data_IF_868979502649
#
_entry.id   IF_868979502649
#
_cell.length_a   1.000
_cell.length_b   1.000
_cell.length_c   1.000
_cell.angle_alpha   90.00
_cell.angle_beta   90.00
_cell.angle_gamma   90.00
#
_symmetry.space_group_name_H-M   'P 1'
#
loop_
_entity.id
_entity.type
_entity.pdbx_description
1 polymer ?
#
# COMPACT_ATOMS: atom_id res chain seq x y z
N UNK A 1 31.99 6.11 -13.99
CA UNK A 1 31.62 6.91 -12.66
C UNK A 1 31.28 8.33 -14.08
N UNK A 2 30.35 8.59 -13.79
CA UNK A 2 30.11 10.04 -14.75
C UNK A 2 30.61 11.28 -13.56
N UNK A 3 31.95 11.33 -14.08
CA UNK A 3 33.11 12.82 -13.73
C UNK A 3 32.13 13.68 -13.61
N UNK A 4 31.33 13.99 -14.56
CA UNK A 4 30.72 15.36 -14.41
C UNK A 4 29.51 15.32 -13.13
N UNK A 5 28.76 14.19 -12.57
CA UNK A 5 27.76 14.29 -11.99
C UNK A 5 28.63 15.09 -10.50
N UNK A 6 29.54 13.88 -10.05
CA UNK A 6 30.26 14.34 -8.86
C UNK A 6 30.83 15.72 -8.67
N UNK A 7 31.48 16.22 -10.19
CA UNK A 7 31.91 17.53 -10.14
C UNK A 7 31.27 18.43 -9.82
N UNK A 8 29.56 18.32 -10.30
CA UNK A 8 28.73 19.33 -9.74
C UNK A 8 28.29 19.04 -8.63
N UNK A 9 28.01 17.59 -7.49
CA UNK A 9 27.59 17.31 -6.34
C UNK A 9 28.93 18.27 -5.82
N UNK A 10 30.19 18.07 -6.06
CA UNK A 10 31.13 18.97 -5.12
C UNK A 10 31.11 20.32 -4.83
N UNK A 11 30.59 20.94 -5.73
CA UNK A 11 30.27 22.61 -5.86
C UNK A 11 29.60 22.87 -4.46
N UNK A 12 29.12 22.06 -4.29
CA UNK A 12 27.67 22.26 -2.60
C UNK A 12 28.56 21.87 -1.29
N UNK A 13 30.04 21.60 -1.72
CA UNK A 13 30.93 21.44 -0.30
C UNK A 13 30.77 22.80 0.88
N UNK A 14 30.49 22.17 1.98
CA UNK A 14 30.31 23.09 3.19
C UNK A 14 31.95 23.69 3.35
N UNK A 15 31.78 25.17 3.59
CA UNK A 15 32.86 25.51 3.82
C UNK A 15 34.05 25.49 5.07
N UNK A 16 32.94 24.80 5.70
CA UNK A 16 34.07 24.32 7.47
C UNK A 16 34.41 22.51 7.28
N UNK A 17 34.28 22.27 6.07
CA UNK A 17 34.80 21.31 5.78
C UNK A 17 35.66 20.48 4.76
N UNK A 18 37.06 19.84 4.95
CA UNK A 18 37.52 19.91 4.07
C UNK A 18 37.43 19.06 2.32
N UNK A 19 37.59 19.61 1.46
CA UNK A 19 37.21 19.29 0.34
C UNK A 19 37.04 17.78 -0.34
N UNK A 20 37.94 17.24 0.07
CA UNK A 20 38.45 16.04 -0.12
C UNK A 20 37.71 14.54 0.81
N UNK A 21 36.90 14.90 1.77
CA UNK A 21 36.30 14.72 2.35
C UNK A 21 35.04 14.39 2.10
N UNK A 22 34.72 15.99 1.45
CA UNK A 22 33.44 15.76 1.06
C UNK A 22 33.03 15.12 -0.25
N UNK A 23 34.30 14.98 -1.04
CA UNK A 23 34.02 14.10 -2.45
C UNK A 23 33.89 12.81 -2.16
N UNK A 24 34.80 12.13 -1.21
CA UNK A 24 34.66 10.82 -1.17
C UNK A 24 33.31 10.34 -0.24
N UNK A 25 32.57 11.80 0.49
CA UNK A 25 31.14 11.10 1.03
C UNK A 25 30.20 11.16 -0.34
N UNK A 26 30.14 12.27 -1.25
CA UNK A 26 29.74 12.15 -2.30
C UNK A 26 29.86 10.79 -3.26
N UNK A 27 30.61 10.55 -3.40
CA UNK A 27 30.94 9.41 -4.26
C UNK A 27 30.13 8.53 -3.66
N UNK A 28 30.45 8.05 -2.42
CA UNK A 28 29.67 6.68 -1.43
C UNK A 28 28.01 6.80 -1.84
N UNK A 29 27.55 8.38 -1.65
CA UNK A 29 26.46 8.58 -1.67
C UNK A 29 26.13 8.31 -3.42
N UNK A 30 26.85 8.64 -4.30
CA UNK A 30 26.49 7.96 -5.55
C UNK A 30 26.44 6.42 -6.13
N UNK A 31 27.70 5.81 -5.66
CA UNK A 31 27.50 4.45 -5.61
C UNK A 31 26.20 3.96 -5.02
N UNK A 32 25.65 4.32 -3.92
CA UNK A 32 24.33 3.56 -3.61
C UNK A 32 23.72 3.95 -4.65
N UNK A 33 23.11 5.16 -4.86
CA UNK A 33 21.83 5.78 -5.62
C UNK A 33 21.91 5.68 -6.89
N UNK A 34 22.98 5.23 -7.24
CA UNK A 34 23.15 6.31 -9.12
C UNK A 34 22.33 4.96 -9.68
N UNK A 35 22.51 3.65 -9.12
CA UNK A 35 21.44 2.62 -10.00
C UNK A 35 20.15 2.97 -9.50
N UNK A 36 19.29 3.57 -8.58
CA UNK A 36 18.31 3.69 -8.81
C UNK A 36 17.48 5.56 -9.17
N UNK A 37 18.96 6.04 -8.83
CA UNK A 37 18.47 7.96 -9.00
C UNK A 37 19.47 8.31 -10.11
N UNK A 38 19.34 8.83 -11.08
CA UNK A 38 20.41 9.54 -12.08
C UNK A 38 19.63 10.96 -12.03
N UNK A 39 18.70 11.55 -11.23
CA UNK A 39 18.44 13.35 -11.56
C UNK A 39 19.72 13.40 -10.69
N UNK A 40 20.36 14.48 -11.17
CA UNK A 40 21.40 15.52 -10.19
C UNK A 40 20.62 16.21 -9.20
N UNK A 41 19.46 17.03 -8.96
CA UNK A 41 18.61 17.47 -7.84
C UNK A 41 18.21 16.81 -6.72
N UNK A 42 17.80 15.44 -7.53
CA UNK A 42 17.46 14.39 -6.00
C UNK A 42 18.90 13.91 -5.62
N UNK A 43 19.36 13.95 -6.27
CA UNK A 43 21.25 13.77 -5.77
C UNK A 43 21.59 14.51 -4.64
N UNK A 44 21.63 15.98 -5.38
CA UNK A 44 21.85 17.06 -4.29
C UNK A 44 21.09 17.08 -3.19
N UNK A 45 19.51 17.21 -3.16
CA UNK A 45 18.92 16.69 -2.18
C UNK A 45 19.30 16.04 -1.29
N UNK A 46 19.70 14.66 -1.46
CA UNK A 46 20.13 13.56 -0.49
C UNK A 46 21.32 14.12 0.13
N UNK A 47 22.67 14.13 -0.71
CA UNK A 47 24.08 14.76 -0.39
C UNK A 47 23.39 15.91 1.28
N UNK A 48 22.85 16.60 0.40
CA UNK A 48 22.65 17.78 1.74
C UNK A 48 21.93 17.61 2.65
N UNK A 49 21.02 16.04 2.91
CA UNK A 49 20.18 15.52 3.74
C UNK A 49 21.43 14.85 4.77
N UNK A 50 22.10 14.32 3.91
CA UNK A 50 22.85 12.77 4.50
C UNK A 50 24.05 12.92 4.90
N UNK A 51 24.51 14.42 4.57
CA UNK A 51 25.81 14.79 5.07
C UNK A 51 26.29 15.36 6.55
N UNK A 52 24.98 16.33 7.12
CA UNK A 52 24.80 16.17 8.56
C UNK A 52 25.06 15.13 9.61
N UNK A 53 24.60 14.03 9.07
CA UNK A 53 24.69 12.76 9.45
C UNK A 53 25.94 11.77 9.11
N UNK A 54 26.53 12.24 8.42
CA UNK A 54 27.98 11.70 7.98
C UNK A 54 28.49 12.18 8.62
N UNK A 55 29.18 13.41 8.93
CA UNK A 55 29.82 14.07 9.86
C UNK A 55 29.64 13.50 11.05
N UNK A 56 28.79 13.26 11.79
CA UNK A 56 28.09 13.24 13.52
C UNK A 56 29.26 12.40 14.24
N UNK A 57 29.64 11.63 13.24
CA UNK A 57 30.52 10.12 13.70
C UNK A 57 31.94 10.75 14.19
N UNK A 58 32.43 11.94 13.36
CA UNK A 58 33.56 12.46 13.34
C UNK A 58 33.63 13.82 14.69
N UNK A 59 32.62 14.66 14.60
CA UNK A 59 32.30 15.48 15.92
C UNK A 59 32.55 14.83 16.88
N UNK A 60 31.66 13.59 17.20
CA UNK A 60 31.69 12.70 18.45
C UNK A 60 32.96 11.92 18.55
N UNK A 61 34.25 12.00 17.45
CA UNK A 61 35.50 11.51 17.58
C UNK A 61 35.43 9.92 17.81
N UNK A 62 34.43 9.18 17.30
CA UNK A 62 33.69 7.49 16.60
C UNK A 62 34.95 7.06 15.68
N UNK A 63 35.28 8.25 14.60
CA UNK A 63 35.71 7.76 13.51
C UNK A 63 36.59 9.07 12.78
N UNK A 64 37.40 8.70 12.18
CA UNK A 64 37.99 9.78 11.38
C UNK A 64 37.78 10.02 10.21
N UNK A 65 38.06 11.54 9.29
CA UNK A 65 37.68 11.32 8.46
C UNK A 65 38.06 10.86 7.14
N UNK A 66 39.32 10.41 7.55
CA UNK A 66 40.44 9.20 6.53
C UNK A 66 39.29 8.21 6.77
N UNK A 67 38.81 7.30 7.89
CA UNK A 67 38.11 6.26 7.74
C UNK A 67 36.71 5.87 7.15
N UNK A 68 36.51 6.67 5.73
CA UNK A 68 35.25 6.50 4.83
C UNK A 68 34.44 5.39 4.97
N UNK A 69 34.92 4.17 5.56
CA UNK A 69 34.81 2.62 5.13
C UNK A 69 33.66 2.41 6.25
N UNK A 70 34.52 2.96 7.37
CA UNK A 70 34.46 2.82 8.67
C UNK A 70 32.72 3.98 9.32
N UNK A 71 32.85 4.98 8.75
CA UNK A 71 31.86 6.03 8.51
C UNK A 71 30.50 5.87 8.10
N UNK A 72 30.78 5.09 6.96
CA UNK A 72 29.72 4.59 6.17
C UNK A 72 28.96 3.23 6.73
N UNK A 73 29.87 2.43 7.46
CA UNK A 73 29.29 1.92 8.38
C UNK A 73 28.30 2.06 9.62
N UNK A 74 28.73 3.03 10.17
CA UNK A 74 27.98 3.82 11.00
C UNK A 74 26.92 4.53 10.79
N UNK A 75 26.88 4.90 9.91
CA UNK A 75 25.60 5.97 8.41
C UNK A 75 24.58 5.41 7.72
N UNK A 76 25.36 3.51 7.90
CA UNK A 76 24.57 2.66 6.98
C UNK A 76 22.71 3.05 6.47
N UNK A 77 22.24 2.60 7.98
CA UNK A 77 21.21 2.89 8.72
C UNK A 77 19.93 4.08 8.07
N UNK A 78 21.30 5.04 8.21
CA UNK A 78 20.53 6.53 7.78
C UNK A 78 20.99 6.30 5.76
N UNK A 79 21.55 5.60 5.17
CA UNK A 79 21.11 5.63 3.76
C UNK A 79 20.20 4.33 3.58
N UNK A 80 20.10 3.16 4.08
CA UNK A 80 18.62 2.36 3.75
C UNK A 80 17.46 3.37 4.20
N UNK A 81 17.70 3.77 5.24
CA UNK A 81 16.34 4.63 5.48
C UNK A 81 15.79 6.37 4.67
N UNK A 82 16.82 6.71 4.12
CA UNK A 82 16.92 7.28 2.83
C UNK A 82 16.19 7.01 1.59
N UNK A 83 16.59 5.64 0.93
CA UNK A 83 16.15 4.86 0.50
C UNK A 83 15.10 4.69 -0.06
N UNK A 84 14.79 4.10 1.31
CA UNK A 84 12.97 3.54 1.48
C UNK A 84 12.07 4.67 1.39
N UNK A 85 12.45 5.95 2.75
CA UNK A 85 11.14 7.33 2.76
C UNK A 85 11.40 8.37 1.97
N UNK A 86 12.96 8.53 1.88
CA UNK A 86 13.40 9.93 1.13
C UNK A 86 12.89 10.27 -0.29
N UNK A 87 13.24 9.02 -1.02
CA UNK A 87 13.21 8.76 -2.51
C UNK A 87 12.11 8.35 -2.77
N UNK A 88 11.30 7.81 -1.75
CA UNK A 88 9.90 7.62 -2.64
C UNK A 88 8.65 8.75 -1.79
N UNK A 89 9.46 9.74 -1.15
CA UNK A 89 8.64 11.16 -0.56
C UNK A 89 7.92 10.81 0.70
N UNK A 90 7.51 9.10 1.20
CA UNK A 90 7.01 8.88 1.71
C UNK A 90 6.72 9.65 2.96
N UNK A 91 7.78 10.97 3.58
CA UNK A 91 8.08 11.42 4.44
C UNK A 91 8.68 13.29 4.03
N UNK A 92 8.27 14.33 4.32
CA UNK A 92 8.90 15.52 3.97
C UNK A 92 10.46 15.82 4.56
N UNK A 93 11.05 16.43 3.82
CA UNK A 93 12.64 17.00 4.39
C UNK A 93 12.63 16.90 5.73
N UNK A 94 11.55 18.10 6.02
CA UNK A 94 10.88 18.27 7.63
C UNK A 94 10.79 17.06 8.70
N UNK A 95 10.04 16.43 8.44
CA UNK A 95 9.92 15.12 9.41
C UNK A 95 10.85 14.12 9.26
N UNK A 96 11.85 14.07 8.18
CA UNK A 96 13.15 13.72 8.08
C UNK A 96 14.02 14.17 9.22
N UNK A 97 14.42 15.34 9.37
CA UNK A 97 15.27 16.10 10.21
C UNK A 97 14.71 15.56 11.65
N UNK A 98 13.34 15.86 11.62
CA UNK A 98 12.79 14.86 13.31
C UNK A 98 12.91 13.66 13.76
N UNK A 99 12.97 12.40 12.82
CA UNK A 99 13.07 11.76 12.79
C UNK A 99 14.66 11.00 13.36
N UNK A 100 15.33 11.98 12.86
CA UNK A 100 16.48 11.15 12.61
C UNK A 100 17.15 12.44 13.79
N UNK A 101 16.85 13.12 14.45
CA UNK A 101 17.43 14.06 15.56
C UNK A 101 16.55 13.47 16.48
N UNK A 102 15.22 13.33 17.10
CA UNK A 102 15.13 12.60 18.06
C UNK A 102 15.38 10.65 17.82
N UNK A 103 15.84 10.02 16.99
CA UNK A 103 16.11 8.92 17.30
C UNK A 103 17.17 8.56 18.06
N UNK A 104 18.32 9.34 17.90
CA UNK A 104 19.43 9.25 18.59
C UNK A 104 19.09 9.61 20.58
N UNK A 105 17.71 9.85 20.48
CA UNK A 105 18.03 9.92 22.35
C UNK A 105 17.01 8.58 22.73
N UNK A 106 16.75 7.46 21.79
CA UNK A 106 15.91 6.51 22.45
C UNK A 106 16.56 5.44 22.12
N UNK A 107 17.37 5.43 22.82
CA UNK A 107 17.93 3.28 23.52
C UNK A 107 17.13 2.81 24.34
N UNK A 108 16.20 2.26 24.15
CA UNK A 108 15.65 1.73 24.52
C UNK A 108 14.38 2.08 25.62
N UNK A 109 13.09 1.96 25.14
CA UNK A 109 11.72 1.67 26.11
C UNK A 109 10.81 1.97 24.71
N UNK A 110 10.33 0.25 25.14
CA UNK A 110 8.40 0.21 24.17
C UNK A 110 8.39 1.33 25.40
N UNK A 111 7.43 1.98 24.97
CA UNK A 111 6.00 2.61 25.95
C UNK A 111 5.10 2.89 25.09
N UNK A 112 4.28 2.88 24.38
CA UNK A 112 3.28 3.22 24.16
C UNK A 112 2.54 4.46 24.44
N UNK A 113 2.56 5.46 24.05
CA UNK A 113 1.75 6.95 23.92
C UNK A 113 1.29 7.59 22.94
N UNK A 114 0.09 6.93 22.47
CA UNK A 114 -0.55 7.74 21.47
C UNK A 114 -0.62 9.41 21.66
N UNK A 115 -0.27 10.01 21.50
CA UNK A 115 -0.15 11.84 21.43
C UNK A 115 -0.51 12.55 19.62
N UNK A 116 -1.79 13.08 19.58
CA UNK A 116 -2.17 13.60 18.52
C UNK A 116 -1.95 14.99 18.35
N UNK A 117 -1.21 14.83 17.02
CA UNK A 117 -0.36 16.20 16.82
C UNK A 117 -0.73 16.35 14.68
N UNK A 118 -1.61 17.03 14.73
CA UNK A 118 -2.33 17.26 13.35
C UNK A 118 -1.13 18.26 12.56
N UNK A 119 -0.72 17.75 11.35
CA UNK A 119 0.14 18.34 10.21
C UNK A 119 -0.47 18.18 8.95
N UNK A 120 -0.53 19.13 8.33
CA UNK A 120 -1.29 18.90 7.02
C UNK A 120 -0.10 18.97 6.23
N UNK A 121 -0.87 18.28 5.26
CA UNK A 121 -0.85 17.65 3.49
C UNK A 121 1.05 18.38 3.24
N UNK A 122 1.72 17.51 2.04
CA UNK A 122 1.09 16.58 0.99
C UNK A 122 1.68 15.14 0.71
N UNK A 123 0.22 14.29 0.09
CA UNK A 123 0.75 13.70 -0.87
C UNK A 123 0.82 12.13 -0.93
N UNK A 124 -0.55 11.83 -0.94
CA UNK A 124 -1.87 10.34 -1.32
C UNK A 124 -0.98 8.88 -1.01
N UNK A 125 0.38 8.89 -0.70
CA UNK A 125 0.51 7.62 -0.31
C UNK A 125 0.53 7.41 1.55
N UNK A 126 0.52 8.03 1.89
CA UNK A 126 0.45 8.15 3.77
C UNK A 126 -0.82 8.10 3.75
N UNK A 127 -1.93 8.23 2.86
CA UNK A 127 -3.17 7.96 3.19
C UNK A 127 -3.62 6.64 3.72
N UNK A 128 -2.71 5.44 2.71
CA UNK A 128 -2.58 3.61 3.03
C UNK A 128 -2.16 3.02 4.18
N UNK A 129 -1.69 3.84 5.47
CA UNK A 129 -0.49 3.91 6.58
C UNK A 129 -1.77 4.72 7.42
N UNK A 130 -2.26 5.69 7.53
CA UNK A 130 -3.06 5.80 8.41
C UNK A 130 -4.58 5.64 8.53
N UNK A 131 -5.03 4.78 7.13
CA UNK A 131 -6.30 3.78 6.80
C UNK A 131 -6.27 2.80 7.60
N UNK A 132 -6.38 3.04 9.08
CA UNK A 132 -7.04 2.10 10.16
C UNK A 132 -8.56 2.70 10.16
N UNK A 133 -8.83 1.99 8.97
CA UNK A 133 -10.38 2.60 8.47
C UNK A 133 -11.13 2.10 10.02
N UNK A 134 -11.47 3.19 10.21
CA UNK A 134 -13.04 3.06 11.21
C UNK A 134 -14.18 3.70 10.05
N UNK A 135 -14.00 2.86 8.98
CA UNK A 135 -15.04 2.66 8.25
C UNK A 135 -16.48 2.06 9.10
N UNK A 136 -17.64 2.78 9.13
CA UNK A 136 -19.13 1.95 9.23
C UNK A 136 -19.24 0.42 8.62
N UNK A 137 -19.86 0.00 10.03
CA UNK A 137 -20.12 -1.68 10.00
C UNK A 137 -20.42 -1.96 8.67
N UNK A 138 -21.72 -1.37 8.05
CA UNK A 138 -22.16 -1.80 6.45
C UNK A 138 -21.15 -1.24 5.56
N UNK A 139 -20.39 0.00 6.06
CA UNK A 139 -19.49 0.29 4.65
C UNK A 139 -18.28 -1.02 4.73
N UNK A 140 -18.22 -1.59 5.78
CA UNK A 140 -16.97 -2.47 5.58
C UNK A 140 -17.29 -3.56 4.54
N UNK A 141 -18.76 -3.97 4.99
CA UNK A 141 -19.06 -5.75 4.44
C UNK A 141 -19.02 -5.49 3.06
N UNK A 142 -19.79 -4.05 2.74
CA UNK A 142 -19.97 -3.67 1.25
C UNK A 142 -18.43 -3.48 0.35
N UNK A 143 -17.78 -3.20 1.23
CA UNK A 143 -16.56 -3.03 0.16
C UNK A 143 -15.90 -4.69 0.38
N UNK A 144 -16.14 -5.25 1.40
CA UNK A 144 -16.06 -7.27 1.09
C UNK A 144 -16.32 -7.19 -0.03
N UNK A 145 -17.84 -7.26 -0.22
CA UNK A 145 -18.71 -7.92 -1.22
C UNK A 145 -18.29 -7.17 -2.46
N UNK A 146 -17.90 -6.27 -2.53
CA UNK A 146 -17.25 -5.43 -4.05
C UNK A 146 -16.14 -6.19 -4.39
N UNK A 147 -15.09 -6.55 -3.42
CA UNK A 147 -13.99 -7.15 -3.66
C UNK A 147 -14.20 -8.46 -3.90
N UNK A 148 -14.62 -9.36 -2.80
CA UNK A 148 -15.23 -10.33 -3.42
C UNK A 148 -15.73 -10.58 -5.32
N UNK A 149 -16.66 -9.42 -5.63
CA UNK A 149 -17.41 -9.29 -6.94
C UNK A 149 -16.13 -8.94 -7.83
N UNK A 150 -15.48 -8.16 -7.69
CA UNK A 150 -14.24 -7.94 -8.70
C UNK A 150 -13.00 -8.68 -8.74
N UNK A 151 -13.14 -9.62 -8.07
CA UNK A 151 -12.01 -11.03 -8.24
C UNK A 151 -12.40 -12.11 -8.50
N UNK A 152 -14.06 -12.77 -7.86
CA UNK A 152 -14.70 -13.89 -8.48
C UNK A 152 -14.99 -13.52 -9.87
N UNK A 153 -15.35 -14.88 -10.61
CA UNK A 153 -16.24 -14.98 -11.68
C UNK A 153 -17.10 -14.78 -11.49
N UNK A 154 -18.40 -14.69 -11.84
CA UNK A 154 -19.66 -14.45 -11.42
C UNK A 154 -20.15 -15.71 -11.32
N UNK A 155 -20.17 -16.94 -12.06
CA UNK A 155 -20.75 -18.26 -12.50
C UNK A 155 -20.32 -18.87 -11.08
N UNK A 156 -19.54 -18.26 -10.25
CA UNK A 156 -19.04 -18.80 -8.52
C UNK A 156 -19.73 -18.54 -8.08
N UNK A 157 -20.70 -17.41 -7.70
CA UNK A 157 -21.44 -16.43 -6.82
C UNK A 157 -22.07 -17.56 -5.92
N UNK A 158 -22.91 -18.65 -7.11
CA UNK A 158 -24.46 -19.53 -6.32
C UNK A 158 -23.33 -20.69 -5.60
N UNK A 159 -22.01 -20.50 -5.52
CA UNK A 159 -21.14 -21.70 -4.53
C UNK A 159 -20.67 -21.32 -3.47
N UNK A 160 -20.73 -20.01 -3.67
CA UNK A 160 -19.88 -18.90 -2.46
C UNK A 160 -20.79 -18.52 -1.27
N UNK A 161 -22.07 -17.95 -1.65
CA UNK A 161 -22.65 -17.46 -1.39
C UNK A 161 -24.59 -17.59 -1.17
N UNK A 162 -25.12 -18.76 -1.77
CA UNK A 162 -26.16 -19.44 -1.85
C UNK A 162 -26.15 -20.02 -0.39
N UNK A 163 -26.90 -19.11 0.84
CA UNK A 163 -27.56 -19.53 1.81
C UNK A 163 -29.18 -20.70 1.53
N UNK A 164 -28.55 -21.88 1.78
CA UNK A 164 -29.69 -22.78 2.05
C UNK A 164 -30.37 -23.13 0.56
N UNK A 165 -30.38 -25.06 0.14
CA UNK A 165 -30.77 -25.33 0.78
C UNK A 165 -29.74 -26.74 0.56
N UNK A 166 -28.97 -27.43 0.81
CA UNK A 166 -28.34 -28.96 0.75
C UNK A 166 -29.48 -29.87 1.17
N UNK A 167 -30.81 -29.53 1.62
CA UNK A 167 -31.85 -30.84 1.98
C UNK A 167 -32.94 -30.42 0.35
N UNK A 168 -32.39 -30.16 -0.27
CA UNK A 168 -33.33 -30.86 -1.43
C UNK A 168 -32.81 -31.71 -2.93
N UNK A 169 -32.82 -32.71 -2.85
CA UNK A 169 -32.81 -33.59 -3.61
C UNK A 169 -33.69 -33.64 -4.68
N UNK A 170 -33.22 -33.04 -6.10
CA UNK A 170 -33.86 -33.02 -7.18
C UNK A 170 -33.58 -32.85 -8.59
N UNK A 171 -32.01 -32.77 -8.57
CA UNK A 171 -31.12 -33.13 -9.86
C UNK A 171 -29.71 -33.64 -9.60
N UNK A 172 -29.70 -34.91 -9.38
CA UNK A 172 -28.55 -35.84 -9.10
C UNK A 172 -28.57 -36.34 -10.78
N UNK A 173 -28.77 -35.59 -12.01
CA UNK A 173 -28.79 -36.51 -13.69
C UNK A 173 -27.56 -35.30 -14.67
N UNK A 174 -27.31 -34.36 -13.87
CA UNK A 174 -26.50 -33.29 -14.71
C UNK A 174 -25.13 -33.00 -14.29
N UNK A 175 -24.65 -33.23 -13.19
CA UNK A 175 -23.31 -32.78 -12.32
C UNK A 175 -21.88 -33.32 -12.75
N UNK A 176 -22.08 -34.41 -13.25
CA UNK A 176 -21.16 -35.54 -13.71
C UNK A 176 -20.07 -34.46 -14.78
N UNK A 177 -21.09 -33.90 -16.06
CA UNK A 177 -20.34 -33.37 -17.39
C UNK A 177 -19.74 -32.15 -16.45
N UNK A 178 -20.50 -31.29 -16.18
CA UNK A 178 -19.96 -29.35 -16.03
C UNK A 178 -18.62 -29.95 -15.09
N UNK A 179 -18.56 -30.87 -14.18
CA UNK A 179 -17.27 -31.26 -13.29
C UNK A 179 -16.00 -31.18 -14.02
N UNK A 180 -16.10 -32.21 -15.26
CA UNK A 180 -15.11 -32.49 -16.21
C UNK A 180 -14.68 -31.17 -17.35
N UNK A 181 -15.14 -30.04 -16.92
CA UNK A 181 -15.10 -29.34 -18.13
C UNK A 181 -14.56 -28.30 -17.26
N UNK A 182 -14.64 -27.83 -15.86
CA UNK A 182 -13.98 -27.03 -15.11
C UNK A 182 -12.56 -27.10 -14.06
N UNK A 183 -11.96 -28.98 -14.15
CA UNK A 183 -11.49 -28.91 -13.41
C UNK A 183 -9.68 -28.56 -14.93
N UNK A 184 -10.26 -29.25 -15.92
CA UNK A 184 -8.95 -28.46 -16.89
C UNK A 184 -8.59 -27.31 -17.23
N UNK A 185 -8.96 -26.60 -16.41
CA UNK A 185 -8.34 -24.85 -16.79
C UNK A 185 -7.86 -24.73 -15.00
N UNK A 186 -7.15 -25.60 -14.70
CA UNK A 186 -6.97 -25.14 -13.06
C UNK A 186 -5.31 -24.89 -12.79
N UNK A 187 -4.64 -24.44 -14.15
CA UNK A 187 -3.00 -24.78 -13.80
C UNK A 187 -2.28 -23.93 -15.20
N UNK A 188 -2.91 -23.21 -16.15
CA UNK A 188 -2.08 -22.74 -17.81
C UNK A 188 -2.52 -21.22 -17.79
N UNK A 189 -4.03 -20.55 -17.30
CA UNK A 189 -4.67 -19.40 -17.33
C UNK A 189 -3.85 -18.25 -16.50
N UNK A 190 -3.07 -17.04 -16.77
CA UNK A 190 -2.08 -16.23 -15.69
C UNK A 190 -3.35 -16.08 -14.57
N UNK A 191 -3.31 -16.22 -13.83
CA UNK A 191 -3.13 -16.14 -12.10
C UNK A 191 -4.69 -14.78 -12.17
N UNK A 192 -5.69 -14.55 -12.27
CA UNK A 192 -7.22 -13.94 -12.39
C UNK A 192 -6.46 -12.05 -11.68
N UNK A 193 -5.99 -12.19 -10.43
CA UNK A 193 -5.72 -11.68 -9.90
C UNK A 193 -4.71 -10.35 -10.93
N UNK A 194 -3.78 -10.68 -11.46
CA UNK A 194 -2.62 -10.46 -12.75
C UNK A 194 -3.35 -8.96 -13.27
N UNK A 195 -4.45 -9.68 -13.82
CA UNK A 195 -5.42 -9.39 -14.77
C UNK A 195 -5.82 -8.06 -13.93
N UNK A 196 -6.10 -7.75 -13.02
CA UNK A 196 -6.70 -6.49 -11.88
C UNK A 196 -8.23 -6.74 -11.60
N UNK A 197 -8.90 -5.62 -10.79
CA UNK A 197 -10.14 -6.26 -10.81
C UNK A 197 -11.11 -5.65 -12.04
N UNK A 198 -11.99 -6.79 -11.94
CA UNK A 198 -13.24 -6.61 -12.88
C UNK A 198 -14.60 -5.74 -12.58
N UNK A 199 -14.82 -5.00 -13.30
CA UNK A 199 -16.02 -4.68 -13.31
C UNK A 199 -16.92 -5.41 -13.12
N UNK A 200 -18.29 -5.43 -12.73
CA UNK A 200 -18.89 -5.73 -12.53
C UNK A 200 -20.69 -5.08 -11.78
N UNK A 201 -21.88 -5.44 -12.36
CA UNK A 201 -22.96 -4.93 -11.78
C UNK A 201 -23.05 -4.48 -10.35
N UNK A 202 -24.12 -3.50 -10.23
CA UNK A 202 -23.68 -2.79 -8.54
C UNK A 202 -24.87 -4.32 -8.05
N UNK A 203 -25.92 -4.63 -8.74
CA UNK A 203 -26.78 -5.64 -7.75
C UNK A 203 -26.31 -6.92 -7.55
N UNK A 204 -25.13 -7.43 -8.36
CA UNK A 204 -24.38 -8.20 -8.11
C UNK A 204 -24.01 -8.64 -6.17
N UNK A 205 -23.23 -6.92 -6.30
CA UNK A 205 -22.66 -6.45 -5.04
C UNK A 205 -23.82 -6.31 -3.51
N UNK A 206 -24.83 -6.07 -3.88
CA UNK A 206 -26.01 -6.00 -3.09
C UNK A 206 -26.04 -7.41 -3.03
N UNK A 207 -26.17 -8.42 -3.90
CA UNK A 207 -26.67 -10.10 -3.22
C UNK A 207 -25.81 -10.69 -2.65
N UNK A 208 -24.38 -9.85 -2.99
CA UNK A 208 -23.56 -10.54 -1.86
C UNK A 208 -23.15 -10.38 -0.86
N UNK A 209 -23.25 -9.11 -0.92
CA UNK A 209 -23.37 -7.84 0.71
C UNK A 209 -24.77 -8.36 1.82
N UNK A 210 -25.94 -8.76 0.76
CA UNK A 210 -26.94 -9.35 1.89
C UNK A 210 -26.62 -10.63 2.11
N UNK A 211 -26.33 -11.27 1.33
CA UNK A 211 -25.44 -12.90 1.28
C UNK A 211 -24.85 -13.07 2.52
N UNK A 212 -23.70 -12.12 2.52
CA UNK A 212 -22.51 -12.43 3.96
C UNK A 212 -22.60 -11.55 4.94
N UNK A 213 -23.74 -11.07 4.95
CA UNK A 213 -24.65 -10.55 6.33
C UNK A 213 -25.31 -11.33 7.15
N UNK A 214 -24.78 -11.26 8.41
CA UNK A 214 -25.58 -12.29 9.26
C UNK A 214 -27.05 -11.80 9.53
N UNK A 215 -27.30 -10.19 10.15
CA UNK A 215 -28.78 -9.77 10.16
C UNK A 215 -29.45 -9.70 8.47
N UNK A 216 -30.61 -9.85 8.40
CA UNK A 216 -31.18 -9.32 7.54
C UNK A 216 -31.52 -7.83 7.75
N UNK A 217 -31.10 -6.77 6.71
CA UNK A 217 -31.40 -6.07 6.54
C UNK A 217 -32.16 -5.14 5.32
N UNK A 218 -33.05 -4.72 5.44
CA UNK A 218 -34.06 -3.97 4.13
C UNK A 218 -33.16 -3.56 3.23
N UNK A 219 -33.36 -3.25 1.88
CA UNK A 219 -32.74 -2.32 1.48
C UNK A 219 -33.21 -0.78 1.45
N UNK A 220 -32.49 -0.27 3.05
CA UNK A 220 -32.46 1.45 2.96
C UNK A 220 -31.66 2.46 1.83
N UNK A 221 -32.09 3.81 2.07
CA UNK A 221 -31.45 4.67 1.52
C UNK A 221 -29.91 4.74 2.23
N UNK A 222 -29.99 4.76 3.48
CA UNK A 222 -28.72 4.37 4.02
C UNK A 222 -27.60 3.59 4.04
N UNK A 223 -28.05 2.53 2.73
CA UNK A 223 -27.03 1.19 2.05
C UNK A 223 -26.73 2.38 0.69
N UNK A 224 -27.65 2.92 0.02
CA UNK A 224 -26.99 3.58 -0.97
C UNK A 224 -26.20 5.05 -0.63
N UNK A 225 -26.34 5.70 0.32
CA UNK A 225 -25.62 7.17 0.41
C UNK A 225 -24.29 6.63 0.91
N UNK A 226 -24.01 5.04 1.37
CA UNK A 226 -22.58 4.00 2.24
C UNK A 226 -22.29 3.77 0.66
N UNK A 227 -22.35 3.44 -0.74
CA UNK A 227 -22.06 3.36 -1.84
C UNK A 227 -21.96 4.95 -2.36
N UNK A 228 -22.13 5.54 -2.45
CA UNK A 228 -22.34 6.72 -2.98
C UNK A 228 -21.00 7.32 -2.25
N UNK A 229 -21.06 7.36 -1.14
CA UNK A 229 -19.50 7.64 -0.40
C UNK A 229 -18.49 7.13 -0.46
N UNK A 230 -18.29 5.27 -0.72
CA UNK A 230 -17.22 4.59 -1.31
C UNK A 230 -16.80 5.07 -2.50
N UNK A 231 -17.94 5.56 -3.91
CA UNK A 231 -17.27 6.15 -4.84
C UNK A 231 -17.29 7.39 -4.55
N UNK A 232 -17.41 7.74 -3.62
CA UNK A 232 -16.52 9.27 -3.56
C UNK A 232 -15.41 9.83 -3.12
N UNK A 233 -15.10 8.64 -1.98
CA UNK A 233 -13.55 8.08 -1.43
C UNK A 233 -12.71 6.95 -1.98
N UNK A 234 -13.13 6.77 -3.80
CA UNK A 234 -12.24 6.31 -4.61
C UNK A 234 -12.10 4.91 -4.11
N UNK A 235 -12.53 4.25 -3.05
CA UNK A 235 -12.73 2.93 -2.86
C UNK A 235 -13.46 1.78 -3.45
N UNK A 236 -14.59 2.60 -4.48
CA UNK A 236 -15.05 1.91 -5.71
C UNK A 236 -14.71 2.88 -6.59
N UNK A 237 -14.82 2.20 -7.61
CA UNK A 237 -14.92 3.41 -9.35
C UNK A 237 -15.83 3.01 -9.93
N UNK A 238 -16.75 3.66 -10.24
CA UNK A 238 -17.43 3.53 -11.05
C UNK A 238 -16.91 3.50 -12.70
N UNK A 239 -17.47 2.39 -13.03
CA UNK A 239 -17.26 2.33 -14.76
C UNK A 239 -18.30 2.53 -15.83
N UNK A 240 -19.83 2.57 -15.60
CA UNK A 240 -21.02 3.13 -16.20
C UNK A 240 -20.77 4.62 -16.18
N UNK A 241 -21.66 4.93 -17.54
CA UNK A 241 -21.84 6.39 -17.72
C UNK A 241 -22.50 6.95 -16.45
N UNK A 242 -22.05 8.02 -16.02
CA UNK A 242 -22.55 9.14 -14.62
C UNK A 242 -24.19 9.08 -14.94
N UNK A 243 -24.36 9.74 -15.83
CA UNK A 243 -25.91 9.79 -16.61
C UNK A 243 -26.88 8.55 -16.44
N UNK A 244 -26.38 7.16 -16.57
CA UNK A 244 -27.30 6.40 -16.68
C UNK A 244 -27.68 5.86 -14.77
N UNK A 245 -29.10 5.66 -15.10
CA UNK A 245 -29.06 5.55 -13.33
C UNK A 245 -29.34 3.79 -13.24
N UNK A 246 -29.74 2.95 -14.32
CA UNK A 246 -29.60 1.87 -14.43
C UNK A 246 -28.50 1.10 -15.09
N UNK A 247 -28.51 -0.38 -14.65
CA UNK A 247 -27.22 -0.80 -14.81
C UNK A 247 -25.84 -0.38 -14.35
N UNK A 248 -25.62 0.14 -13.25
CA UNK A 248 -25.02 1.10 -13.10
C UNK A 248 -23.65 -0.58 -12.63
N UNK A 249 -22.72 -0.13 -12.83
CA UNK A 249 -21.06 -1.00 -13.21
C UNK A 249 -19.99 -0.40 -12.65
N UNK A 250 -19.45 -0.94 -11.41
CA UNK A 250 -18.65 -0.24 -10.53
C UNK A 250 -17.46 -1.35 -10.46
N UNK A 251 -15.76 -1.47 -10.23
CA UNK A 251 -14.74 -2.04 -9.82
C UNK A 251 -14.61 -1.98 -8.54
N UNK A 252 -13.60 -2.69 -7.47
CA UNK A 252 -13.44 -2.60 -6.52
C UNK A 252 -12.02 -1.84 -6.18
N UNK A 253 -11.24 -0.90 -5.70
CA UNK A 253 -10.48 0.15 -6.03
C UNK A 253 -9.46 -0.32 -4.86
N UNK A 254 -9.66 -1.25 -3.91
CA UNK A 254 -8.86 -1.66 -2.67
C UNK A 254 -7.64 -2.78 -2.76
N UNK A 255 -6.48 -2.74 -2.45
CA UNK A 255 -5.61 -3.99 -2.66
C UNK A 255 -6.19 -5.08 -1.58
N UNK A 256 -5.57 -6.69 -1.49
CA UNK A 256 -5.82 -7.33 -0.64
C UNK A 256 -5.45 -7.48 0.40
N UNK A 257 -4.23 -7.06 0.77
CA UNK A 257 -3.87 -6.60 2.11
C UNK A 257 -4.76 -5.61 2.86
N UNK A 258 -5.23 -4.62 2.20
CA UNK A 258 -6.71 -3.46 2.65
C UNK A 258 -7.49 -4.34 3.22
N UNK A 259 -7.91 -4.86 2.60
CA UNK A 259 -9.49 -5.85 2.54
C UNK A 259 -9.32 -6.85 3.41
N UNK A 260 -7.76 -7.91 3.63
CA UNK A 260 -8.08 -8.67 4.54
C UNK A 260 -7.71 -7.99 6.28
N UNK A 261 -7.28 -6.91 6.23
CA UNK A 261 -7.32 -5.74 7.64
C UNK A 261 -8.94 -5.69 7.94
N UNK A 262 -10.05 -4.98 6.78
CA UNK A 262 -11.43 -5.14 6.71
C UNK A 262 -11.64 -6.00 7.15
N UNK A 263 -11.83 -7.30 6.91
CA UNK A 263 -12.02 -8.52 6.93
C UNK A 263 -12.36 -8.68 8.94
N UNK A 264 -10.67 -8.55 9.13
CA UNK A 264 -10.09 -9.12 10.32
C UNK A 264 -11.16 -8.29 11.17
N UNK A 265 -11.03 -6.55 10.93
CA UNK A 265 -11.85 -5.89 11.87
C UNK A 265 -13.37 -6.25 12.42
N UNK A 266 -13.96 -6.86 11.78
CA UNK A 266 -15.02 -7.79 11.62
C UNK A 266 -15.36 -8.74 11.54
N UNK A 267 -14.27 -9.79 12.25
CA UNK A 267 -14.52 -11.18 12.54
C UNK A 267 -14.73 -11.82 10.71
N UNK A 268 -14.34 -11.24 10.12
CA UNK A 268 -15.05 -12.05 8.52
C UNK A 268 -13.53 -12.22 8.11
N UNK A 269 -13.73 -13.76 7.50
CA UNK A 269 -12.97 -14.98 6.56
C UNK A 269 -12.90 -14.70 5.35
N UNK A 270 -11.60 -13.65 4.49
CA UNK A 270 -12.50 -13.22 3.11
C UNK A 270 -11.66 -14.28 2.10
N UNK A 271 -10.67 -15.29 2.91
CA UNK A 271 -9.87 -15.83 2.10
C UNK A 271 -10.88 -17.61 1.79
N UNK A 272 -11.40 -17.96 2.80
CA UNK A 272 -12.72 -19.15 2.46
C UNK A 272 -13.51 -18.82 0.93
N UNK A 273 -13.77 -17.37 0.77
CA UNK A 273 -14.52 -16.75 -0.63
C UNK A 273 -14.01 -16.46 -1.75
N UNK A 274 -12.65 -16.69 -1.66
CA UNK A 274 -12.30 -15.88 -2.97
C UNK A 274 -11.70 -17.31 -3.68
N UNK A 275 -11.80 -16.96 -5.19
CA UNK A 275 -11.30 -18.36 -5.66
C UNK A 275 -10.10 -18.45 -6.25
N UNK A 276 -9.19 -19.23 -6.31
CA UNK A 276 -8.06 -19.07 -6.49
C UNK A 276 -6.50 -18.13 -6.15
N UNK A 277 -6.92 -18.09 -4.63
CA UNK A 277 -5.84 -16.61 -4.17
C UNK A 277 -5.14 -17.64 -3.60
N UNK A 278 -4.67 -18.96 -3.44
CA UNK A 278 -3.82 -19.25 -2.40
C UNK A 278 -2.92 -20.32 -3.76
#
# INVERSE_FOLDING_TARGET
MNEDTLAILSLECPADEPQDFFLSFTGVVYDVFSRNCKDINELRHLVALLFPKFREPVLDGRARRTEIPKLFRLCQGYFAAATDKLYLREISSTEWFRHINTGAAEGGSDSDSEDHVVSTDPGQLKLVGRLDFELPYYAKFLLIASFLASYNPARLDVRYFAKGRENTSNTKRGKQAVQKQMMTQTGGKQRQQLLGPKAFPLERMLAIFYSILDDPIENSIEIQSQIASLVTLRLLVRTSNTSQLDGVKVKCNVSYDLIRRVGRSIHFEIDRYLFDFV
#
